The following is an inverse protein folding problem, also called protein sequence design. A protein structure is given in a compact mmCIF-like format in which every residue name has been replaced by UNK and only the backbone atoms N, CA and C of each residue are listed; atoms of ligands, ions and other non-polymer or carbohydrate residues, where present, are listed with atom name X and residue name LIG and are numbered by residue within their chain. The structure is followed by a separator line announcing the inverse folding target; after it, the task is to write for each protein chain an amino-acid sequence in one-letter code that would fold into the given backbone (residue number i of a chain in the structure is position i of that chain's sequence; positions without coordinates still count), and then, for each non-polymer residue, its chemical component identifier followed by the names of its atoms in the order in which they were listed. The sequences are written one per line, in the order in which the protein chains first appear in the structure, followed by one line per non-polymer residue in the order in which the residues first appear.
data_IF_003140856949
#
_entry.id   IF_003140856949
#
_cell.length_a   1.000
_cell.length_b   1.000
_cell.length_c   1.000
_cell.angle_alpha   90.00
_cell.angle_beta   90.00
_cell.angle_gamma   90.00
#
_symmetry.space_group_name_H-M   'P 1'
#
loop_
_entity.id
_entity.type
_entity.pdbx_description
1 polymer ?
#
# COMPACT_ATOMS: atom_id res chain seq x y z
N UNK A 1 11.20 9.67 1.44
CA UNK A 1 10.11 10.15 1.10
C UNK A 1 9.21 9.26 -0.30
N UNK A 2 8.10 9.66 -0.54
CA UNK A 2 7.66 8.71 -1.35
C UNK A 2 7.76 9.62 -3.03
N UNK A 3 8.61 9.12 -4.03
CA UNK A 3 9.21 9.58 -4.95
C UNK A 3 8.18 9.55 -6.27
N UNK A 4 7.62 8.07 -6.33
CA UNK A 4 6.53 7.93 -7.86
C UNK A 4 5.28 6.99 -7.03
N UNK A 5 3.98 7.65 -7.03
CA UNK A 5 2.84 6.84 -7.22
C UNK A 5 2.49 5.78 -8.14
N UNK A 6 2.39 4.49 -7.67
CA UNK A 6 2.24 3.36 -8.73
C UNK A 6 0.99 3.05 -8.49
N UNK A 7 -0.30 3.48 -7.28
CA UNK A 7 -1.35 3.23 -7.41
C UNK A 7 -1.74 4.29 -6.72
N UNK A 8 -3.23 4.71 -6.85
CA UNK A 8 -4.12 5.54 -6.05
C UNK A 8 -5.54 4.68 -6.46
N UNK A 9 -6.12 4.62 -5.09
CA UNK A 9 -7.32 3.63 -5.41
C UNK A 9 -7.90 4.31 -4.32
N UNK A 10 -9.65 3.97 -4.12
CA UNK A 10 -10.45 4.61 -2.85
C UNK A 10 -9.68 3.87 -1.48
N UNK A 11 -8.98 2.58 -1.21
CA UNK A 11 -9.33 1.58 0.04
C UNK A 11 -7.30 1.26 -0.26
N UNK A 12 -6.81 1.64 -1.22
CA UNK A 12 -5.30 1.48 -0.77
C UNK A 12 -4.46 2.39 -2.10
N UNK A 13 -3.35 2.88 -1.27
CA UNK A 13 -2.25 3.96 -2.33
C UNK A 13 -0.99 3.09 -2.01
N UNK A 14 -0.39 3.14 -3.24
CA UNK A 14 0.90 2.09 -3.56
C UNK A 14 1.69 3.37 -4.00
N UNK A 15 3.07 3.81 -3.17
CA UNK A 15 3.96 4.34 -3.63
C UNK A 15 5.10 3.42 -3.69
N UNK A 16 6.28 4.01 -4.67
CA UNK A 16 7.88 3.31 -4.74
C UNK A 16 8.49 4.62 -4.54
N UNK A 17 9.59 4.38 -3.63
CA UNK A 17 10.64 4.64 -3.17
C UNK A 17 12.28 4.31 -4.00
N UNK A 18 12.90 5.13 -4.77
CA UNK A 18 13.45 4.30 -5.68
C UNK A 18 14.89 4.18 -5.17
N UNK A 19 15.05 5.44 -4.32
CA UNK A 19 16.52 5.77 -2.96
C UNK A 19 16.84 4.47 -2.19
N UNK A 20 15.45 4.13 -1.65
CA UNK A 20 15.51 3.01 -0.61
C UNK A 20 14.86 2.24 -0.92
N UNK A 21 14.65 1.46 -2.47
CA UNK A 21 13.96 0.44 -3.23
C UNK A 21 13.02 -0.11 -1.91
N UNK A 22 11.93 0.89 -1.79
CA UNK A 22 10.83 0.42 -0.65
C UNK A 22 9.64 0.78 -1.17
N UNK A 23 8.49 -0.21 -1.22
CA UNK A 23 7.04 0.00 -1.46
C UNK A 23 6.38 0.64 -0.14
N UNK A 24 5.99 1.91 -0.38
CA UNK A 24 5.17 2.16 0.16
C UNK A 24 3.92 1.99 0.53
N UNK A 25 2.88 1.31 1.55
CA UNK A 25 1.58 1.23 0.94
C UNK A 25 0.19 1.81 2.09
N UNK A 26 -0.11 2.65 1.58
CA UNK A 26 -1.03 2.79 2.58
C UNK A 26 -2.55 2.64 2.46
N UNK A 27 -3.09 1.94 3.18
CA UNK A 27 -4.03 1.25 3.27
C UNK A 27 -5.32 2.31 3.74
N UNK A 28 -6.54 2.55 2.93
CA UNK A 28 -7.13 3.85 3.14
C UNK A 28 -9.07 3.26 3.81
N UNK A 29 -9.52 4.19 4.88
CA UNK A 29 -10.59 3.65 5.16
C UNK A 29 -11.11 1.73 5.27
N UNK A 30 -11.99 1.30 5.23
CA UNK A 30 -12.79 0.16 5.96
C UNK A 30 -11.86 -0.87 4.78
N UNK A 31 -11.56 -1.64 5.26
CA UNK A 31 -11.28 -3.08 4.51
C UNK A 31 -12.03 -4.02 4.23
N UNK A 32 -12.05 -4.74 3.40
CA UNK A 32 -12.84 -5.89 3.74
C UNK A 32 -11.48 -7.63 3.33
N UNK A 33 -12.14 -8.36 3.38
CA UNK A 33 -10.71 -9.22 3.26
C UNK A 33 -10.48 -9.57 1.60
N UNK A 34 -11.21 -9.70 0.91
CA UNK A 34 -11.22 -9.64 -0.75
C UNK A 34 -10.70 -8.12 -1.08
N UNK A 35 -10.52 -6.91 -0.96
CA UNK A 35 -9.53 -5.66 -0.75
C UNK A 35 -8.37 -6.08 -0.44
N UNK A 36 -8.20 -6.16 0.50
CA UNK A 36 -6.72 -6.68 0.88
C UNK A 36 -6.32 -7.95 0.23
N UNK A 37 -6.54 -9.12 -0.71
CA UNK A 37 -6.28 -9.75 -0.91
C UNK A 37 -5.66 -8.98 -2.17
N UNK A 38 -6.87 -8.21 -2.97
CA UNK A 38 -6.31 -7.48 -4.45
C UNK A 38 -5.42 -6.83 -4.10
N UNK A 39 -5.18 -5.97 -2.66
CA UNK A 39 -4.33 -5.33 -2.77
C UNK A 39 -2.84 -5.69 -2.24
N UNK A 40 -2.64 -6.96 -1.90
CA UNK A 40 -1.43 -7.88 -1.75
C UNK A 40 -1.37 -8.99 -3.27
N UNK A 41 -2.26 -9.09 -4.25
CA UNK A 41 -1.92 -8.97 -5.64
C UNK A 41 -1.23 -7.72 -6.02
N UNK A 42 -1.37 -6.43 -6.16
CA UNK A 42 -1.11 -5.62 -6.53
C UNK A 42 0.55 -5.22 -6.32
N UNK A 43 0.44 -5.34 -4.75
CA UNK A 43 2.11 -5.16 -4.06
C UNK A 43 2.84 -6.00 -4.40
N UNK A 44 2.69 -7.04 -4.77
CA UNK A 44 3.44 -8.30 -5.15
C UNK A 44 3.89 -8.17 -6.83
N UNK A 45 3.35 -7.74 -7.57
CA UNK A 45 3.35 -7.45 -9.02
C UNK A 45 4.21 -5.76 -8.80
N UNK A 46 3.94 -5.07 -8.21
CA UNK A 46 4.76 -3.85 -7.90
C UNK A 46 6.49 -4.58 -7.35
N UNK A 47 6.19 -5.12 -6.50
CA UNK A 47 7.71 -6.00 -6.12
C UNK A 47 7.98 -6.73 -6.59
N UNK A 48 8.52 -7.40 -7.52
CA UNK A 48 8.67 -7.71 -9.44
C UNK A 48 8.99 -6.78 -10.20
N UNK A 49 8.30 -6.13 -10.71
CA UNK A 49 8.51 -4.91 -11.19
C UNK A 49 9.74 -4.29 -11.18
N UNK A 50 9.49 -3.93 -9.39
CA UNK A 50 10.96 -2.82 -9.42
C UNK A 50 12.45 -3.58 -8.51
N UNK A 51 11.84 -5.14 -8.34
CA UNK A 51 13.06 -5.63 -8.24
C UNK A 51 13.28 -5.02 -6.53
N UNK A 52 12.33 -4.65 -6.03
CA UNK A 52 12.24 -4.49 -3.88
C UNK A 52 11.70 -5.86 -3.23
N UNK A 53 12.20 -5.41 -1.84
CA UNK A 53 12.36 -6.96 -1.18
C UNK A 53 11.22 -6.09 -0.07
N UNK A 54 11.47 -4.96 0.22
CA UNK A 54 10.83 -3.95 1.44
C UNK A 54 9.81 -3.61 1.12
N UNK A 55 8.60 -3.27 2.02
CA UNK A 55 7.20 -2.87 2.11
C UNK A 55 6.99 -2.44 3.21
N UNK A 56 6.56 -1.00 3.39
CA UNK A 56 6.32 -0.38 4.60
C UNK A 56 4.80 -0.23 4.39
N UNK A 57 4.06 -0.46 5.30
CA UNK A 57 2.71 -0.29 5.28
C UNK A 57 2.22 0.19 6.39
N UNK A 58 1.44 0.90 6.07
CA UNK A 58 0.53 2.05 6.96
C UNK A 58 -0.96 1.89 7.01
N UNK A 59 -2.28 2.10 8.01
CA UNK A 59 -3.09 2.13 7.63
C UNK A 59 -3.78 3.36 8.19
N UNK A 60 -4.57 3.70 7.18
CA UNK A 60 -4.62 4.96 8.04
C UNK A 60 -6.48 4.49 8.65
N UNK A 61 -6.83 3.59 9.07
CA UNK A 61 -8.07 2.90 9.49
C UNK A 61 -8.42 3.73 11.17
N UNK A 62 -9.33 4.98 10.78
CA UNK A 62 -9.51 5.65 12.23
C UNK A 62 -11.02 4.11 12.30
N UNK A 63 -10.71 4.12 13.13
CA UNK A 63 -11.62 3.02 14.41
C UNK A 63 -12.68 3.91 14.32
N UNK A 64 -14.00 3.97 14.05
CA UNK A 64 -15.04 4.58 15.05
C UNK A 64 -14.39 4.61 16.78
N UNK A 65 -14.20 5.81 17.17
CA UNK A 65 -14.06 5.68 18.78
C UNK A 65 -15.08 5.21 19.26
N UNK A 66 -14.85 3.98 19.83
CA UNK A 66 -16.15 3.85 20.61
C UNK A 66 -16.30 4.92 21.78
N UNK A 67 -17.60 5.57 21.86
CA UNK A 67 -17.68 6.16 22.73
C UNK A 67 -18.45 4.94 23.89
#
# INVERSE_FOLDING_TARGET
MITEVLCEETHIEIGYNPDAKTLHVNWKGSQTIDSMKKGCDKILEFMKARECNKVYTESSVTEPAYA
#
